data_IF_997708141386
#
_entry.id   IF_997708141386
#
_cell.length_a   1.000
_cell.length_b   1.000
_cell.length_c   1.000
_cell.angle_alpha   90.00
_cell.angle_beta   90.00
_cell.angle_gamma   90.00
#
_symmetry.space_group_name_H-M   'P 1'
#
loop_
_entity.id
_entity.type
_entity.pdbx_description
1 polymer ?
#
# COMPACT_ATOMS: atom_id res chain seq x y z
N UNK A 1 48.66 44.06 -75.60
CA UNK A 1 49.43 43.54 -74.20
C UNK A 1 48.42 42.43 -73.61
N UNK A 2 48.51 41.40 -72.96
CA UNK A 2 48.24 40.14 -72.25
C UNK A 2 47.53 40.74 -71.12
N UNK A 3 46.43 40.30 -70.92
CA UNK A 3 46.03 39.87 -69.14
C UNK A 3 46.46 38.66 -68.60
N UNK A 4 46.97 38.52 -67.36
CA UNK A 4 47.23 36.70 -66.77
C UNK A 4 45.95 36.61 -66.02
N UNK A 5 45.81 35.66 -66.56
CA UNK A 5 44.70 34.68 -65.62
C UNK A 5 45.11 34.15 -63.93
N UNK A 6 44.18 34.81 -62.82
CA UNK A 6 44.58 34.07 -61.68
C UNK A 6 42.74 33.28 -61.74
N UNK A 7 43.66 31.65 -61.07
CA UNK A 7 42.63 30.78 -60.86
C UNK A 7 42.17 30.56 -59.23
N UNK A 8 41.31 31.20 -59.43
CA UNK A 8 40.73 30.72 -57.78
C UNK A 8 40.44 29.19 -57.63
N UNK A 9 41.19 29.09 -56.20
CA UNK A 9 41.33 27.69 -55.70
C UNK A 9 39.95 27.88 -54.44
N UNK A 10 38.63 27.05 -55.34
CA UNK A 10 37.82 27.20 -54.24
C UNK A 10 37.69 25.84 -53.41
N UNK A 11 37.93 25.77 -51.84
CA UNK A 11 37.84 25.19 -51.01
C UNK A 11 36.64 24.47 -50.15
N UNK A 12 35.76 23.50 -50.65
CA UNK A 12 35.10 23.08 -50.44
C UNK A 12 34.92 22.42 -48.93
N UNK A 13 34.43 22.89 -47.80
CA UNK A 13 34.33 22.20 -46.98
C UNK A 13 33.19 21.44 -46.33
N UNK A 14 33.55 20.30 -46.31
CA UNK A 14 32.78 19.56 -46.20
C UNK A 14 32.09 19.13 -44.68
N UNK A 15 30.76 19.69 -44.56
CA UNK A 15 30.14 19.86 -42.81
C UNK A 15 29.97 18.21 -43.15
N UNK A 16 30.96 17.55 -41.81
CA UNK A 16 30.13 16.29 -41.43
C UNK A 16 29.22 15.84 -40.53
N UNK A 17 27.96 15.77 -40.79
CA UNK A 17 26.73 15.91 -39.82
C UNK A 17 27.07 14.90 -39.34
N UNK A 18 27.14 14.56 -37.47
CA UNK A 18 27.40 13.85 -36.65
C UNK A 18 26.29 14.02 -36.31
N UNK A 19 25.52 12.78 -36.49
CA UNK A 19 23.68 12.11 -36.17
C UNK A 19 24.01 11.65 -34.66
N UNK A 20 24.10 12.54 -33.76
CA UNK A 20 23.80 12.03 -32.35
C UNK A 20 22.31 11.35 -32.26
N UNK A 21 22.69 9.76 -31.66
CA UNK A 21 21.43 8.79 -31.04
C UNK A 21 20.89 9.10 -30.43
N UNK A 22 19.60 9.80 -30.53
CA UNK A 22 18.62 10.18 -29.67
C UNK A 22 18.54 8.73 -28.62
N UNK A 23 19.23 8.92 -27.74
CA UNK A 23 18.80 7.97 -26.99
C UNK A 23 17.48 8.32 -26.29
N UNK A 24 15.98 7.06 -26.59
CA UNK A 24 15.13 7.24 -26.03
C UNK A 24 15.25 7.00 -24.44
N UNK A 25 14.78 7.89 -23.98
CA UNK A 25 14.70 7.97 -22.54
C UNK A 25 13.38 7.11 -21.63
N UNK A 26 12.52 7.29 -22.66
CA UNK A 26 11.09 6.96 -22.39
C UNK A 26 11.13 5.71 -21.94
N UNK A 27 11.77 4.85 -21.71
CA UNK A 27 11.59 2.66 -21.27
C UNK A 27 12.31 2.75 -19.91
N UNK A 28 12.32 3.97 -19.06
CA UNK A 28 13.14 3.35 -17.71
C UNK A 28 11.66 3.81 -16.62
N UNK A 29 10.57 4.24 -16.68
CA UNK A 29 9.70 3.61 -15.85
C UNK A 29 8.70 2.29 -15.88
N UNK A 30 9.78 1.44 -15.51
CA UNK A 30 9.16 -0.38 -15.63
C UNK A 30 9.57 0.03 -14.11
N UNK A 31 7.95 -0.42 -13.80
CA UNK A 31 7.71 -1.36 -12.35
C UNK A 31 9.00 -2.44 -11.84
N UNK A 32 9.28 -1.60 -10.64
CA UNK A 32 10.07 -2.48 -10.02
C UNK A 32 9.40 -4.23 -9.84
N UNK A 33 10.72 -5.16 -10.41
CA UNK A 33 10.23 -6.52 -10.48
C UNK A 33 9.49 -6.99 -9.11
N UNK A 34 8.48 -7.57 -9.07
CA UNK A 34 8.47 -8.60 -8.29
C UNK A 34 9.25 -9.14 -7.63
N UNK A 35 10.33 -9.75 -7.92
CA UNK A 35 11.84 -9.87 -7.26
C UNK A 35 12.00 -8.66 -5.70
N UNK A 36 11.89 -7.69 -5.99
CA UNK A 36 12.51 -6.55 -5.25
C UNK A 36 11.48 -6.39 -3.84
N UNK A 37 10.29 -6.25 -4.18
CA UNK A 37 9.56 -6.58 -2.55
C UNK A 37 9.65 -7.92 -1.67
N UNK A 38 10.57 -8.53 -2.38
CA UNK A 38 10.47 -9.76 -1.71
C UNK A 38 11.53 -9.70 -1.36
N UNK A 39 12.53 -9.68 -2.26
CA UNK A 39 14.39 -9.11 -1.54
C UNK A 39 14.54 -8.15 -0.50
N UNK A 40 13.44 -6.55 -0.62
CA UNK A 40 13.27 -5.97 0.22
C UNK A 40 13.01 -6.24 1.62
N UNK A 41 12.10 -6.81 1.92
CA UNK A 41 11.55 -7.17 3.04
C UNK A 41 12.49 -8.10 3.92
N UNK A 42 12.88 -8.98 3.00
CA UNK A 42 13.96 -10.31 3.50
C UNK A 42 15.43 -9.17 3.60
N UNK A 43 15.59 -8.05 3.47
CA UNK A 43 16.63 -7.38 3.69
C UNK A 43 16.66 -6.70 5.26
N UNK A 44 15.05 -6.24 4.98
CA UNK A 44 14.70 -5.29 6.29
C UNK A 44 14.09 -6.26 7.06
N UNK A 45 13.75 -6.62 6.94
CA UNK A 45 13.25 -8.24 8.19
C UNK A 45 11.55 -7.38 8.28
N UNK A 46 11.69 -5.91 9.49
CA UNK A 46 10.34 -5.63 9.95
C UNK A 46 10.57 -4.16 9.17
N UNK A 47 9.63 -3.74 8.93
CA UNK A 47 8.85 -2.03 7.86
C UNK A 47 7.43 -2.00 7.95
N UNK A 48 7.50 -0.77 8.85
CA UNK A 48 5.62 -0.71 9.11
C UNK A 48 5.23 0.04 7.81
N UNK A 49 6.20 0.59 6.76
CA UNK A 49 5.57 1.39 5.97
C UNK A 49 4.56 0.11 5.33
N UNK A 50 3.20 1.53 4.47
CA UNK A 50 2.72 0.82 4.05
C UNK A 50 2.81 0.87 2.64
N UNK A 51 2.49 -0.19 1.46
CA UNK A 51 2.90 0.33 0.63
C UNK A 51 1.82 -0.47 -0.53
N UNK A 52 1.42 0.29 -1.88
CA UNK A 52 0.45 0.43 -2.78
C UNK A 52 0.41 -1.14 -3.21
N UNK A 53 -0.73 -1.35 -4.02
CA UNK A 53 -0.81 -3.01 -4.69
C UNK A 53 0.58 -2.77 -5.97
N UNK A 54 0.66 -3.74 -6.35
CA UNK A 54 2.39 -3.69 -7.41
C UNK A 54 1.22 -4.85 -8.15
N UNK A 55 0.95 -4.53 -9.56
CA UNK A 55 0.72 -5.92 -10.55
C UNK A 55 1.52 -7.05 -10.75
N UNK A 56 2.37 -7.20 -11.01
CA UNK A 56 3.28 -8.02 -10.70
C UNK A 56 2.74 -9.47 -9.51
N UNK A 57 3.02 -8.90 -8.46
CA UNK A 57 1.83 -9.87 -7.36
C UNK A 57 0.44 -10.27 -7.49
N UNK A 58 -0.30 -9.61 -8.34
CA UNK A 58 -1.28 -10.07 -8.27
C UNK A 58 -1.84 -11.55 -8.23
N UNK A 59 -1.31 -12.86 -9.12
CA UNK A 59 -1.53 -13.91 -8.46
C UNK A 59 -1.40 -14.38 -7.39
N UNK A 60 -0.41 -13.96 -6.34
CA UNK A 60 0.12 -14.64 -5.31
C UNK A 60 -1.15 -13.52 -4.25
N UNK A 61 -1.33 -12.28 -4.93
CA UNK A 61 -2.66 -11.44 -3.80
C UNK A 61 -3.69 -12.36 -4.12
N UNK A 62 -4.27 -12.53 -5.33
CA UNK A 62 -5.66 -13.45 -5.29
C UNK A 62 -5.35 -14.55 -4.31
N UNK A 63 -3.90 -14.96 -4.48
CA UNK A 63 -4.29 -16.54 -3.23
C UNK A 63 -3.96 -15.82 -2.05
N UNK A 64 -3.79 -14.97 -1.86
CA UNK A 64 -4.05 -14.32 0.16
C UNK A 64 -5.40 -14.13 0.02
N UNK A 65 -5.67 -13.17 -0.96
CA UNK A 65 -7.51 -13.06 -0.44
C UNK A 65 -8.22 -14.10 -0.08
N UNK A 66 -7.96 -15.41 -1.22
CA UNK A 66 -8.72 -17.25 -0.54
C UNK A 66 -8.80 -16.83 0.44
N UNK A 67 -7.24 -17.20 1.08
CA UNK A 67 -6.89 -17.30 2.19
C UNK A 67 -7.36 -16.71 3.59
N UNK A 68 -7.68 -14.95 3.44
CA UNK A 68 -7.73 -14.94 4.44
C UNK A 68 -9.91 -14.71 4.17
N UNK A 69 -10.35 -14.72 2.93
CA UNK A 69 -11.64 -14.84 2.67
C UNK A 69 -12.30 -16.44 2.12
N UNK A 70 -11.89 -16.88 3.00
CA UNK A 70 -12.89 -18.65 2.41
C UNK A 70 -14.31 -18.41 1.98
N UNK A 71 -14.79 -17.90 2.50
CA UNK A 71 -16.51 -17.46 2.07
C UNK A 71 -16.55 -16.65 1.11
N UNK A 72 -15.48 -15.62 0.96
CA UNK A 72 -16.08 -14.60 0.00
C UNK A 72 -16.24 -15.34 -2.03
N UNK A 73 -17.46 -15.38 -2.45
CA UNK A 73 -17.97 -15.79 -3.33
C UNK A 73 -17.26 -15.39 -4.91
N UNK A 74 -16.25 -13.60 -4.62
CA UNK A 74 -15.37 -13.51 -5.41
C UNK A 74 -14.16 -13.19 -4.71
N UNK A 75 -13.29 -12.46 -5.47
CA UNK A 75 -11.89 -11.79 -4.88
C UNK A 75 -12.72 -10.13 -5.85
N UNK A 76 -11.22 -9.39 -5.38
CA UNK A 76 -11.52 -8.20 -6.09
C UNK A 76 -11.28 -8.23 -7.62
N UNK A 77 -11.80 -7.28 -8.61
CA UNK A 77 -11.74 -7.72 -9.85
C UNK A 77 -11.35 -6.93 -10.64
N UNK A 78 -10.34 -7.21 -11.75
CA UNK A 78 -9.91 -5.27 -12.33
C UNK A 78 -9.07 -4.56 -11.57
N UNK A 79 -9.09 -3.78 -11.79
CA UNK A 79 -8.09 -2.85 -11.05
C UNK A 79 -8.94 -2.59 -9.24
N UNK A 80 -9.91 -3.22 -8.98
CA UNK A 80 -10.07 -3.01 -7.52
C UNK A 80 -8.83 -3.82 -6.44
N UNK A 81 -8.52 -4.10 -6.83
CA UNK A 81 -6.70 -4.80 -6.14
C UNK A 81 -5.85 -3.22 -5.95
N UNK A 82 -5.85 -2.57 -6.73
CA UNK A 82 -5.22 -0.97 -6.69
C UNK A 82 -5.62 -0.09 -5.54
N UNK A 83 -7.04 -0.24 -4.96
CA UNK A 83 -7.20 -0.11 -3.61
C UNK A 83 -7.31 -0.72 -2.98
N UNK A 84 -7.32 -1.60 -2.89
CA UNK A 84 -7.84 -2.92 -1.85
C UNK A 84 -6.36 -3.36 -1.05
N UNK A 85 -5.65 -3.68 -1.98
CA UNK A 85 -4.36 -4.66 -1.31
C UNK A 85 -3.51 -4.05 -1.16
N UNK A 86 -2.54 -3.74 0.49
CA UNK A 86 -1.61 -3.03 0.78
C UNK A 86 -0.55 -3.64 1.50
N UNK A 87 0.43 -3.84 0.76
CA UNK A 87 1.75 -4.88 1.63
C UNK A 87 2.67 -3.84 2.91
N UNK A 88 3.20 -4.57 3.52
CA UNK A 88 4.47 -4.30 4.70
C UNK A 88 5.08 -5.51 4.78
N UNK A 89 6.89 -5.56 4.91
CA UNK A 89 7.65 -6.33 5.33
C UNK A 89 7.32 -6.77 7.37
N UNK A 90 7.55 -8.24 7.18
CA UNK A 90 7.36 -8.32 8.66
C UNK A 90 8.18 -9.72 8.56
N UNK A 91 8.77 -9.74 9.50
CA UNK A 91 10.05 -10.86 9.98
C UNK A 91 10.62 -11.78 8.42
N UNK A 92 10.92 -10.10 7.65
CA UNK A 92 11.56 -10.69 6.50
C UNK A 92 10.98 -11.51 5.26
N UNK A 93 9.69 -10.93 5.28
CA UNK A 93 8.51 -11.80 4.71
C UNK A 93 7.48 -10.37 4.19
N UNK A 94 6.66 -10.87 3.09
CA UNK A 94 5.95 -9.75 2.31
C UNK A 94 4.35 -10.15 3.15
N UNK A 95 4.20 -9.24 3.60
CA UNK A 95 2.98 -9.42 4.18
C UNK A 95 1.62 -8.75 3.63
N UNK A 96 0.64 -9.03 2.78
CA UNK A 96 -0.58 -8.54 2.12
C UNK A 96 -2.03 -8.41 3.39
N UNK A 97 -2.44 -7.26 3.04
CA UNK A 97 -4.11 -6.59 3.53
C UNK A 97 -4.33 -6.37 2.56
N UNK A 98 -6.11 -6.34 3.32
CA UNK A 98 -7.03 -5.98 1.98
C UNK A 98 -7.79 -4.98 2.76
N UNK A 99 -8.07 -3.91 2.40
CA UNK A 99 -8.74 -2.25 2.72
C UNK A 99 -10.37 -2.50 2.74
N UNK A 100 -11.25 -2.40 3.21
CA UNK A 100 -12.49 -2.79 3.31
C UNK A 100 -13.13 -1.71 4.41
N UNK A 101 -14.49 -1.37 4.33
CA UNK A 101 -15.27 0.00 4.86
C UNK A 101 -14.90 -0.30 6.45
N UNK A 102 -14.54 -1.75 7.19
CA UNK A 102 -14.13 -1.78 8.42
C UNK A 102 -12.64 -2.60 9.00
N UNK A 103 -11.95 -2.76 7.93
CA UNK A 103 -10.45 -3.38 7.62
C UNK A 103 -9.31 -2.64 7.52
N UNK A 104 -8.99 -1.60 8.32
CA UNK A 104 -7.92 -1.00 8.26
C UNK A 104 -6.46 -1.73 8.17
N UNK A 105 -5.61 -1.52 7.60
CA UNK A 105 -4.63 -1.97 7.30
C UNK A 105 -3.26 -1.05 7.92
N UNK A 106 -3.19 -0.48 8.47
CA UNK A 106 -2.71 0.44 9.22
C UNK A 106 -2.76 0.29 10.74
N UNK A 107 -2.20 0.63 11.57
CA UNK A 107 -1.75 0.73 13.00
C UNK A 107 -3.02 0.30 13.82
N UNK A 108 -2.98 -0.29 14.51
CA UNK A 108 -4.66 -0.34 15.25
C UNK A 108 -4.15 0.72 16.52
N UNK A 109 -5.66 1.59 17.02
CA UNK A 109 -5.32 2.07 18.39
C UNK A 109 -5.77 0.97 19.26
N UNK A 110 -4.93 0.90 20.01
CA UNK A 110 -4.61 0.18 21.29
C UNK A 110 -5.46 0.86 22.64
N UNK A 111 -5.52 2.43 23.00
CA UNK A 111 -5.94 2.86 24.13
C UNK A 111 -7.30 2.25 24.55
N UNK A 112 -7.40 2.17 25.58
CA UNK A 112 -8.76 2.17 26.02
C UNK A 112 -9.58 3.37 26.31
N UNK A 113 -9.33 4.57 26.59
CA UNK A 113 -9.74 5.65 26.47
C UNK A 113 -10.14 6.43 25.01
N UNK A 114 -11.02 6.47 24.83
CA UNK A 114 -11.48 7.06 23.27
C UNK A 114 -12.66 8.36 23.68
N UNK A 115 -12.30 9.32 22.80
CA UNK A 115 -12.85 10.68 22.98
C UNK A 115 -14.56 10.38 22.09
N UNK A 116 -14.24 10.18 21.05
CA UNK A 116 -15.50 9.85 20.44
C UNK A 116 -16.18 9.11 21.40
N UNK A 117 -16.28 7.70 21.95
CA UNK A 117 -16.69 6.65 22.62
C UNK A 117 -17.53 7.65 24.13
N UNK A 118 -16.53 8.57 24.30
CA UNK A 118 -17.07 9.72 25.35
C UNK A 118 -18.44 10.57 25.12
N UNK A 119 -18.06 11.26 23.33
CA UNK A 119 -18.87 11.75 23.05
C UNK A 119 -20.28 11.33 23.00
N UNK A 120 -20.69 9.66 22.06
CA UNK A 120 -21.69 8.83 21.44
C UNK A 120 -22.31 8.80 23.00
N UNK A 121 -21.63 8.39 24.04
CA UNK A 121 -22.67 7.91 25.36
C UNK A 121 -22.99 9.14 26.10
N UNK A 122 -22.40 10.04 25.68
CA UNK A 122 -23.23 11.40 26.65
C UNK A 122 -24.67 11.88 26.27
N UNK A 123 -24.62 11.63 24.40
CA UNK A 123 -25.83 11.74 24.27
C UNK A 123 -26.58 10.16 24.15
N UNK A 124 -25.95 9.37 23.89
CA UNK A 124 -26.45 7.95 24.17
C UNK A 124 -26.52 7.17 25.63
N UNK A 125 -26.73 7.88 26.32
CA UNK A 125 -26.67 7.56 28.18
C UNK A 125 -26.68 5.87 28.52
N UNK A 126 -27.78 4.83 27.86
CA UNK A 126 -27.41 3.52 28.19
C UNK A 126 -27.29 2.88 26.61
N UNK A 127 -26.54 3.42 25.90
CA UNK A 127 -26.61 3.00 24.60
C UNK A 127 -25.59 0.79 24.37
N UNK A 128 -25.81 0.23 24.41
CA UNK A 128 -25.44 -1.55 24.08
C UNK A 128 -24.20 -1.38 23.94
N UNK A 129 -23.99 -0.49 22.66
CA UNK A 129 -22.42 -0.95 22.16
C UNK A 129 -22.69 0.32 21.18
N UNK A 130 -21.18 1.06 21.21
CA UNK A 130 -20.86 2.01 20.14
C UNK A 130 -20.43 1.94 18.83
N UNK A 131 -20.86 2.34 18.12
CA UNK A 131 -20.95 2.04 16.72
C UNK A 131 -18.95 2.52 16.67
N UNK A 132 -18.65 1.69 15.13
CA UNK A 132 -17.16 2.24 14.48
C UNK A 132 -17.36 2.90 14.29
N UNK A 133 -18.14 3.83 13.37
CA UNK A 133 -17.95 5.48 13.33
C UNK A 133 -17.52 6.05 14.50
N UNK A 134 -18.24 5.79 16.10
CA UNK A 134 -17.78 6.88 16.59
C UNK A 134 -16.80 7.02 17.61
N UNK A 135 -15.86 5.48 17.63
CA UNK A 135 -14.94 5.12 18.02
C UNK A 135 -13.19 5.12 16.85
N UNK A 136 -13.73 5.38 15.62
CA UNK A 136 -12.67 5.21 15.11
C UNK A 136 -12.87 3.50 14.56
N UNK A 137 -12.62 3.12 13.49
CA UNK A 137 -12.37 1.62 12.58
C UNK A 137 -11.12 1.43 13.01
N UNK A 138 -10.32 2.24 13.80
CA UNK A 138 -8.67 1.44 14.13
C UNK A 138 -8.80 0.86 15.72
N UNK A 139 -9.58 1.18 16.12
CA UNK A 139 -10.26 0.83 17.65
C UNK A 139 -9.91 -0.74 17.71
N UNK A 140 -9.30 -1.32 18.78
CA UNK A 140 -9.10 -2.77 18.89
C UNK A 140 -10.37 -3.29 20.55
N UNK A 141 -10.76 -1.94 20.90
CA UNK A 141 -11.89 -2.41 21.94
C UNK A 141 -12.56 -2.33 21.34
N UNK A 142 -14.15 -2.36 22.16
CA UNK A 142 -15.76 -2.62 22.05
C UNK A 142 -15.83 -2.00 23.32
N UNK A 143 -17.46 -0.83 23.06
CA UNK A 143 -17.58 0.03 24.11
C UNK A 143 -18.96 -0.11 24.51
N UNK A 144 -18.78 0.30 25.26
CA UNK A 144 -20.67 0.52 25.87
C UNK A 144 -21.02 1.87 26.89
N UNK A 145 -22.14 2.26 26.62
CA UNK A 145 -22.77 3.27 27.81
C UNK A 145 -23.67 2.93 28.92
N UNK A 146 -23.38 3.39 29.91
CA UNK A 146 -23.80 2.84 31.00
C UNK A 146 -23.57 4.40 31.62
N UNK A 147 -24.96 4.80 32.15
CA UNK A 147 -25.30 6.18 32.78
C UNK A 147 -24.64 7.38 31.83
N UNK A 148 -24.75 7.37 30.92
CA UNK A 148 -23.87 8.38 29.57
C UNK A 148 -21.86 8.24 29.88
N UNK A 149 -21.33 7.48 30.92
CA UNK A 149 -20.32 6.71 30.57
C UNK A 149 -20.05 5.98 29.67
N UNK A 150 -18.23 5.77 29.43
CA UNK A 150 -18.03 5.07 28.35
C UNK A 150 -17.77 3.98 29.35
N UNK A 151 -17.91 2.60 29.00
CA UNK A 151 -17.27 0.96 29.90
C UNK A 151 -16.96 0.62 28.10
N UNK A 152 -15.63 -0.35 28.51
CA UNK A 152 -15.16 -1.30 27.74
C UNK A 152 -15.21 -2.40 27.85
N UNK A 153 -16.25 -3.52 26.79
CA UNK A 153 -16.68 -4.95 26.91
C UNK A 153 -15.95 -5.70 26.50
N UNK A 154 -14.85 -5.10 25.99
CA UNK A 154 -13.99 -6.44 25.06
C UNK A 154 -13.54 -5.79 24.43
N UNK A 155 -11.98 -6.72 23.97
CA UNK A 155 -11.11 -6.53 22.49
C UNK A 155 -11.82 -7.20 21.86
N UNK A 156 -11.74 -6.75 20.43
CA UNK A 156 -12.30 -7.27 19.12
C UNK A 156 -10.80 -7.50 18.37
N UNK A 157 -9.86 -7.22 18.26
CA UNK A 157 -8.86 -7.63 17.60
C UNK A 157 -7.76 -8.21 18.41
N UNK A 158 -6.40 -8.94 18.49
CA UNK A 158 -5.05 -9.54 18.45
C UNK A 158 -4.42 -8.38 17.77
N UNK A 159 -3.20 -7.88 18.08
CA UNK A 159 -2.28 -7.36 17.55
C UNK A 159 -1.09 -8.28 17.66
N UNK A 160 -0.53 -8.05 16.64
CA UNK A 160 1.07 -8.37 16.28
C UNK A 160 1.90 -7.13 17.27
N UNK A 161 3.21 -7.52 16.92
CA UNK A 161 4.15 -7.22 17.71
C UNK A 161 4.33 -5.87 17.55
N UNK A 162 4.00 -5.37 16.04
CA UNK A 162 4.07 -4.05 15.83
C UNK A 162 3.18 -3.47 15.89
N UNK A 163 2.33 -4.12 16.27
CA UNK A 163 0.54 -2.92 16.54
C UNK A 163 -0.32 -3.40 15.52
N UNK A 164 0.11 -3.78 14.21
CA UNK A 164 -1.49 -4.50 13.26
C UNK A 164 -2.08 -5.79 13.45
N UNK A 165 -3.55 -5.43 13.41
CA UNK A 165 -4.20 -6.23 13.76
C UNK A 165 -3.91 -7.81 12.72
N UNK A 166 -3.69 -8.81 14.17
CA UNK A 166 -3.24 -10.32 13.61
C UNK A 166 -4.36 -10.92 12.09
N UNK A 167 -5.44 -10.84 12.49
CA UNK A 167 -6.54 -11.39 11.76
C UNK A 167 -6.34 -10.82 9.97
N UNK A 168 -6.15 -9.18 9.85
CA UNK A 168 -5.95 -8.92 8.70
C UNK A 168 -4.70 -8.68 7.64
N UNK A 169 -3.77 -9.67 8.10
CA UNK A 169 -2.34 -9.35 7.44
C UNK A 169 -2.32 -10.59 7.47
N UNK A 170 -1.72 -11.65 6.36
CA UNK A 170 -1.43 -12.64 5.77
C UNK A 170 -0.15 -12.61 5.12
N UNK A 171 0.51 -13.29 5.58
CA UNK A 171 2.17 -13.87 4.50
C UNK A 171 1.28 -13.85 2.91
N UNK A 172 2.25 -13.04 2.17
CA UNK A 172 2.05 -13.24 0.68
C UNK A 172 2.79 -14.55 0.28
N UNK A 173 1.73 -15.77 -0.43
CA UNK A 173 2.61 -17.03 -0.79
C UNK A 173 3.79 -16.69 -1.46
N UNK A 174 4.54 -17.80 -1.19
CA UNK A 174 5.93 -17.91 -2.12
C UNK A 174 5.03 -18.47 -4.00
N UNK A 175 5.94 -18.17 -4.89
CA UNK A 175 5.45 -18.50 -6.39
C UNK A 175 5.06 -20.24 -5.93
#
# INVERSE_FOLDING_TARGET
MMPRFAIGMIWALGLAAVALPLLDFDDQVRAAPEADLTALCARLGNDDSIRDYDPALRARTASAFRKLFPNAKSGPDGDSWQTQAQYRCMNGKVMVCFVGANLPCTKMNAQRDNPGADMFCRDNPDAGSVPAYAIGHDSIHAYRCRNGKTEVTGTTRQLDQRGFAKDLWTELPAR
#
